data_IF_086866210126
#
_entry.id   IF_086866210126
#
_cell.length_a   1.000
_cell.length_b   1.000
_cell.length_c   1.000
_cell.angle_alpha   90.00
_cell.angle_beta   90.00
_cell.angle_gamma   90.00
#
_symmetry.space_group_name_H-M   'P 1'
#
loop_
_entity.id
_entity.type
_entity.pdbx_description
1 polymer ?
#
# COMPACT_ATOMS: atom_id res chain seq x y z
N UNK A 1 -55.02 12.12 -27.54
CA UNK A 1 -54.15 13.57 -27.45
C UNK A 1 -53.68 13.46 -26.40
N UNK A 2 -54.62 13.58 -24.78
CA UNK A 2 -53.98 13.76 -23.72
C UNK A 2 -52.61 12.37 -23.16
N UNK A 3 -53.11 11.27 -23.40
CA UNK A 3 -52.44 9.98 -23.12
C UNK A 3 -50.75 10.66 -23.82
N UNK A 4 -50.51 10.41 -24.82
CA UNK A 4 -49.60 10.91 -26.16
C UNK A 4 -48.77 12.10 -25.45
N UNK A 5 -49.42 12.87 -24.63
CA UNK A 5 -48.81 14.17 -24.06
C UNK A 5 -48.09 13.96 -23.34
N UNK A 6 -48.44 12.79 -22.25
CA UNK A 6 -48.50 12.21 -20.99
C UNK A 6 -47.06 11.89 -20.89
N UNK A 7 -47.06 10.63 -22.39
CA UNK A 7 -45.62 9.96 -22.78
C UNK A 7 -44.81 10.52 -23.24
N UNK A 8 -44.92 11.28 -24.25
CA UNK A 8 -43.95 12.58 -24.18
C UNK A 8 -43.46 13.96 -23.08
N UNK A 9 -44.19 13.98 -21.84
CA UNK A 9 -43.75 14.83 -21.49
C UNK A 9 -42.70 13.97 -19.92
N UNK A 10 -43.27 12.23 -20.41
CA UNK A 10 -42.71 11.52 -19.54
C UNK A 10 -41.08 10.84 -19.70
N UNK A 11 -41.19 10.99 -21.05
CA UNK A 11 -39.71 10.61 -21.69
C UNK A 11 -38.85 11.87 -21.61
N UNK A 12 -39.15 12.78 -21.65
CA UNK A 12 -38.50 14.33 -21.69
C UNK A 12 -38.09 14.29 -20.09
N UNK A 13 -38.75 14.01 -19.38
CA UNK A 13 -38.31 14.07 -18.12
C UNK A 13 -37.13 12.98 -17.60
N UNK A 14 -37.43 11.98 -17.86
CA UNK A 14 -36.71 10.77 -17.97
C UNK A 14 -34.76 11.49 -18.68
N UNK A 15 -35.32 11.75 -19.96
CA UNK A 15 -33.93 12.77 -20.46
C UNK A 15 -33.19 13.18 -19.70
N UNK A 16 -34.05 14.22 -19.29
CA UNK A 16 -33.49 15.42 -18.99
C UNK A 16 -32.51 14.88 -17.46
N UNK A 17 -33.22 13.98 -16.69
CA UNK A 17 -32.68 13.24 -15.64
C UNK A 17 -31.88 12.44 -15.54
N UNK A 18 -31.48 11.93 -16.43
CA UNK A 18 -29.70 11.23 -17.36
C UNK A 18 -29.49 12.23 -17.58
N UNK A 19 -29.59 13.37 -18.45
CA UNK A 19 -28.42 14.20 -18.83
C UNK A 19 -27.71 14.65 -17.44
N UNK A 20 -28.95 15.25 -16.19
CA UNK A 20 -28.71 15.80 -15.01
C UNK A 20 -27.51 14.77 -13.87
N UNK A 21 -28.06 13.36 -14.28
CA UNK A 21 -26.91 12.67 -13.96
C UNK A 21 -25.59 12.50 -14.38
N UNK A 22 -25.80 12.25 -15.30
CA UNK A 22 -24.08 12.41 -16.49
C UNK A 22 -23.45 13.90 -16.03
N UNK A 23 -24.15 14.96 -15.97
CA UNK A 23 -23.14 16.26 -16.00
C UNK A 23 -22.86 16.00 -14.08
N UNK A 24 -23.94 15.66 -13.29
CA UNK A 24 -23.76 15.21 -11.86
C UNK A 24 -21.99 14.70 -11.68
N UNK A 25 -21.88 13.53 -12.79
CA UNK A 25 -21.13 12.24 -11.95
C UNK A 25 -20.01 12.98 -13.05
N UNK A 26 -19.67 14.32 -14.54
CA UNK A 26 -18.79 14.38 -14.86
C UNK A 26 -17.93 16.00 -13.49
N UNK A 27 -19.07 16.27 -13.52
CA UNK A 27 -18.46 17.44 -11.81
C UNK A 27 -17.85 16.85 -11.16
N UNK A 28 -19.03 15.57 -10.56
CA UNK A 28 -18.19 14.84 -9.41
C UNK A 28 -16.37 14.61 -9.76
N UNK A 29 -16.51 13.98 -11.02
CA UNK A 29 -14.67 13.64 -11.65
C UNK A 29 -13.38 14.93 -11.64
N UNK A 30 -14.27 16.12 -11.96
CA UNK A 30 -13.83 17.50 -12.49
C UNK A 30 -12.97 17.83 -10.71
N UNK A 31 -13.80 17.91 -9.67
CA UNK A 31 -13.72 18.11 -8.01
C UNK A 31 -12.56 16.66 -7.69
N UNK A 32 -13.00 16.14 -8.00
CA UNK A 32 -12.13 14.73 -7.72
C UNK A 32 -10.76 14.77 -8.12
N UNK A 33 -10.78 15.32 -9.13
CA UNK A 33 -9.44 15.41 -10.04
C UNK A 33 -8.67 17.07 -9.30
N UNK A 34 -9.13 17.60 -9.45
CA UNK A 34 -8.80 18.96 -8.37
C UNK A 34 -8.14 18.90 -7.13
N UNK A 35 -8.92 17.93 -6.68
CA UNK A 35 -8.51 17.63 -4.91
C UNK A 35 -7.62 16.88 -5.30
N UNK A 36 -7.50 15.84 -5.94
CA UNK A 36 -5.93 15.33 -5.91
C UNK A 36 -4.99 15.72 -6.62
N UNK A 37 -4.93 16.74 -7.47
CA UNK A 37 -3.80 17.64 -7.71
C UNK A 37 -3.22 18.91 -6.19
N UNK A 38 -4.03 19.33 -5.75
CA UNK A 38 -4.42 20.41 -5.28
C UNK A 38 -4.56 20.11 -3.92
N UNK A 39 -4.85 18.79 -3.08
CA UNK A 39 -5.11 17.74 -2.14
C UNK A 39 -5.92 18.97 -1.03
N UNK A 40 -6.87 20.00 -1.84
CA UNK A 40 -7.77 21.41 -1.60
C UNK A 40 -9.11 20.51 -2.28
N UNK A 41 -10.32 21.08 -1.77
CA UNK A 41 -11.26 21.02 -2.00
C UNK A 41 -11.77 22.79 -3.10
N UNK A 42 -12.49 22.54 -3.94
CA UNK A 42 -12.03 23.65 -4.80
C UNK A 42 -12.82 25.15 -4.44
N UNK A 43 -14.02 24.64 -3.77
CA UNK A 43 -15.15 25.69 -3.72
C UNK A 43 -14.68 26.18 -2.10
N UNK A 44 -14.40 25.47 -0.96
CA UNK A 44 -14.71 25.30 0.78
C UNK A 44 -12.68 25.91 0.71
N UNK A 45 -12.03 25.52 -0.17
CA UNK A 45 -10.87 25.51 0.10
C UNK A 45 -9.95 24.92 1.66
N UNK A 46 -11.09 23.71 1.99
CA UNK A 46 -10.19 23.24 2.77
C UNK A 46 -9.69 21.96 2.76
N UNK A 47 -8.58 21.26 3.23
CA UNK A 47 -7.63 20.31 3.35
C UNK A 47 -9.41 18.87 2.90
N UNK A 48 -8.95 18.22 1.59
CA UNK A 48 -9.97 16.87 1.20
C UNK A 48 -9.01 16.11 0.39
N UNK A 49 -9.78 14.91 0.48
CA UNK A 49 -9.18 13.65 -0.46
C UNK A 49 -9.44 13.52 -1.12
N UNK A 50 -9.36 13.15 -2.19
CA UNK A 50 -10.12 12.38 -3.46
C UNK A 50 -10.58 10.94 -3.10
N UNK A 51 -11.76 10.07 -3.47
CA UNK A 51 -12.63 9.15 -3.18
C UNK A 51 -11.65 8.10 -3.71
N UNK A 52 -10.80 8.21 -4.77
CA UNK A 52 -9.75 6.99 -5.08
C UNK A 52 -8.55 6.91 -3.97
N UNK A 53 -8.78 7.61 -3.53
CA UNK A 53 -7.45 7.70 -2.72
C UNK A 53 -7.80 6.90 -1.03
N UNK A 54 -9.09 7.42 -1.04
CA UNK A 54 -9.65 6.79 0.46
C UNK A 54 -9.69 4.96 0.56
N UNK A 55 -9.77 4.22 -0.97
CA UNK A 55 -9.94 2.88 -1.03
C UNK A 55 -8.81 2.48 -0.51
N UNK A 56 -7.69 3.73 -0.72
CA UNK A 56 -6.46 2.76 -0.56
C UNK A 56 -6.04 2.76 1.19
N UNK A 57 -6.56 4.00 1.91
CA UNK A 57 -5.98 4.67 2.99
C UNK A 57 -7.14 3.58 3.99
N UNK A 58 -8.50 3.21 3.97
CA UNK A 58 -9.34 2.48 4.45
C UNK A 58 -9.02 1.05 5.17
N UNK A 59 -8.30 0.39 4.12
CA UNK A 59 -7.59 -0.73 4.32
C UNK A 59 -6.40 -0.74 5.56
N UNK A 60 -5.72 0.15 6.09
CA UNK A 60 -4.96 0.45 7.07
C UNK A 60 -5.89 1.67 7.84
N UNK A 61 -5.68 0.47 9.14
CA UNK A 61 -6.32 1.16 10.31
C UNK A 61 -4.74 2.21 10.76
N UNK A 62 -4.65 2.82 9.91
CA UNK A 62 -4.35 3.84 10.90
C UNK A 62 -4.46 5.14 10.54
N UNK A 63 -4.76 6.20 11.71
CA UNK A 63 -5.43 7.17 11.86
C UNK A 63 -4.23 8.10 11.00
N UNK A 64 -4.34 8.16 9.65
CA UNK A 64 -3.12 8.68 8.83
C UNK A 64 -3.27 10.45 8.64
N UNK A 65 -1.88 10.72 9.86
CA UNK A 65 -2.06 12.05 9.81
C UNK A 65 -0.89 11.90 8.80
N UNK A 66 -0.54 12.83 7.36
CA UNK A 66 0.68 12.63 6.43
C UNK A 66 1.93 12.95 7.00
N UNK A 67 1.94 13.28 8.12
CA UNK A 67 3.35 13.36 9.22
C UNK A 67 3.69 12.01 9.57
N UNK A 68 3.04 11.12 8.73
CA UNK A 68 3.70 9.19 9.37
C UNK A 68 4.32 9.22 7.88
N UNK A 69 4.75 9.87 6.95
CA UNK A 69 5.76 9.05 5.77
C UNK A 69 6.73 10.16 5.70
N UNK A 70 7.74 9.85 4.79
CA UNK A 70 8.74 10.56 4.39
C UNK A 70 8.21 11.14 2.75
N UNK A 71 8.62 12.21 2.56
CA UNK A 71 8.54 13.16 1.33
C UNK A 71 8.88 12.48 0.02
N UNK A 72 10.29 11.05 0.21
CA UNK A 72 10.86 10.43 -0.05
C UNK A 72 9.60 9.47 -0.76
N UNK A 73 9.02 8.75 -0.18
CA UNK A 73 8.23 7.64 -0.05
C UNK A 73 6.50 8.14 -1.08
N UNK A 74 6.41 9.95 -0.31
CA UNK A 74 5.73 10.24 -1.16
C UNK A 74 5.83 10.43 -2.81
N UNK A 75 6.71 10.95 -2.87
CA UNK A 75 7.52 11.64 -4.67
C UNK A 75 7.38 10.39 -5.83
N UNK A 76 7.92 8.84 -4.88
CA UNK A 76 7.69 7.98 -4.88
C UNK A 76 6.47 7.39 -5.84
N UNK A 77 5.20 7.52 -4.90
CA UNK A 77 4.11 7.40 -4.87
C UNK A 77 3.74 8.04 -6.12
N UNK A 78 3.73 9.22 -5.99
CA UNK A 78 3.15 10.42 -6.78
C UNK A 78 3.57 9.69 -8.32
N UNK A 79 4.88 9.63 -8.40
CA UNK A 79 5.77 9.36 -9.76
C UNK A 79 5.40 8.15 -10.47
N UNK A 80 5.73 6.57 -9.45
CA UNK A 80 5.67 5.69 -10.25
C UNK A 80 4.52 4.52 -9.97
N UNK A 81 3.49 4.77 -8.80
CA UNK A 81 3.17 3.91 -8.55
C UNK A 81 1.40 4.05 -9.62
N UNK A 82 0.95 3.05 -9.85
CA UNK A 82 -0.51 3.18 -10.69
C UNK A 82 -1.54 3.88 -9.49
N UNK A 83 -3.06 3.92 -9.89
CA UNK A 83 -3.96 3.63 -8.69
C UNK A 83 -4.30 2.52 -8.18
N UNK A 84 -3.81 1.42 -8.20
CA UNK A 84 -3.99 0.25 -7.64
C UNK A 84 -3.30 -0.51 -7.10
N UNK A 85 -1.76 0.47 -6.35
CA UNK A 85 -0.71 0.39 -5.95
C UNK A 85 0.32 -0.11 -6.57
N UNK A 86 0.47 -0.83 -7.73
CA UNK A 86 1.25 -1.61 -8.19
C UNK A 86 2.20 -0.29 -8.68
N UNK A 87 3.74 -0.99 -9.28
CA UNK A 87 4.46 -0.17 -10.08
C UNK A 87 4.74 -1.25 -11.20
N UNK A 88 6.00 -0.58 -12.13
CA UNK A 88 6.25 -0.91 -13.05
C UNK A 88 7.36 -1.76 -12.21
N UNK A 89 7.85 -2.80 -13.26
CA UNK A 89 9.28 -3.31 -12.91
C UNK A 89 10.87 -2.84 -12.79
N UNK A 90 10.99 -2.34 -13.04
CA UNK A 90 11.74 -0.71 -13.56
C UNK A 90 11.53 -0.02 -11.88
N UNK A 91 10.51 0.44 -12.20
CA UNK A 91 10.58 1.19 -11.00
C UNK A 91 9.97 0.89 -9.72
N UNK A 92 9.97 -0.70 -9.33
CA UNK A 92 9.77 -1.80 -8.02
C UNK A 92 11.08 -2.03 -7.70
N UNK A 93 12.28 -2.14 -8.64
CA UNK A 93 13.82 -2.02 -8.61
C UNK A 93 14.00 -0.60 -7.95
N UNK A 94 13.97 0.17 -8.55
CA UNK A 94 14.53 1.51 -7.72
C UNK A 94 13.62 1.92 -6.69
N UNK A 95 12.21 1.54 -6.03
CA UNK A 95 11.75 1.55 -4.79
C UNK A 95 12.52 0.98 -3.79
N UNK A 96 12.74 -0.12 -3.94
CA UNK A 96 13.62 -1.46 -3.34
C UNK A 96 15.05 -0.83 -3.22
N UNK A 97 15.68 -0.20 -4.25
CA UNK A 97 16.97 0.57 -3.94
C UNK A 97 16.82 1.45 -3.43
N UNK A 98 15.58 2.51 -3.17
CA UNK A 98 15.85 3.70 -2.35
C UNK A 98 15.28 3.60 -1.28
N UNK A 99 14.43 2.41 -0.71
CA UNK A 99 14.30 1.67 0.77
C UNK A 99 15.58 1.09 1.35
N UNK A 100 16.25 0.70 0.13
CA UNK A 100 17.90 0.68 1.34
C UNK A 100 18.34 1.62 1.58
N UNK A 101 18.78 2.77 0.25
CA UNK A 101 19.67 3.97 0.46
C UNK A 101 18.81 4.54 1.92
N UNK A 102 17.60 4.77 2.33
CA UNK A 102 17.05 5.32 2.90
C UNK A 102 16.65 4.96 3.96
N UNK A 103 16.95 3.73 4.35
CA UNK A 103 15.97 2.72 5.37
C UNK A 103 16.35 3.40 6.82
N UNK A 104 16.86 4.29 7.35
CA UNK A 104 17.76 4.77 8.64
C UNK A 104 16.47 5.60 8.76
N UNK A 105 16.30 6.43 7.49
CA UNK A 105 15.30 7.95 7.65
C UNK A 105 13.29 7.05 7.95
N UNK A 106 13.21 5.94 7.11
CA UNK A 106 11.88 5.24 7.06
C UNK A 106 10.61 5.80 8.45
N UNK A 107 9.60 5.71 8.59
CA UNK A 107 9.00 6.17 8.99
C UNK A 107 8.19 4.52 9.09
N UNK A 108 7.35 4.27 10.26
CA UNK A 108 6.22 2.73 9.89
C UNK A 108 5.65 2.91 8.82
N UNK A 109 4.94 4.28 8.60
CA UNK A 109 4.10 4.79 7.30
C UNK A 109 5.15 3.82 6.35
N UNK A 110 6.15 4.90 5.97
CA UNK A 110 7.07 4.25 4.53
C UNK A 110 7.31 2.84 4.41
N UNK A 111 7.64 2.17 5.59
CA UNK A 111 7.87 0.86 5.66
C UNK A 111 6.29 -0.15 5.14
N UNK A 112 5.52 0.26 5.86
CA UNK A 112 4.29 -0.27 5.53
C UNK A 112 3.76 0.13 3.79
N UNK A 113 4.02 1.06 3.42
CA UNK A 113 3.54 1.66 2.01
C UNK A 113 4.31 0.66 1.03
N UNK A 114 5.98 0.79 1.24
CA UNK A 114 6.50 0.08 0.29
C UNK A 114 5.93 -1.97 0.65
N UNK A 115 6.17 -2.82 1.85
CA UNK A 115 5.42 -3.82 1.48
C UNK A 115 4.04 -3.65 0.72
N UNK A 116 3.14 -2.63 0.93
CA UNK A 116 2.03 -3.11 0.26
C UNK A 116 2.48 -2.75 -1.64
N UNK A 117 3.29 -1.86 -1.98
CA UNK A 117 3.42 -1.46 -3.17
C UNK A 117 4.12 -2.93 -3.69
N UNK A 118 4.58 -3.85 -3.18
CA UNK A 118 5.58 -4.71 -3.42
C UNK A 118 4.60 -6.11 -3.49
N UNK A 119 3.37 -5.85 -2.77
CA UNK A 119 2.41 -7.14 -2.74
C UNK A 119 1.75 -6.96 -4.24
N UNK A 120 1.31 -5.53 -4.47
CA UNK A 120 0.20 -4.93 -5.54
C UNK A 120 0.98 -5.48 -6.57
N UNK A 121 2.69 -5.41 -6.29
CA UNK A 121 2.95 -5.42 -7.89
C UNK A 121 3.25 -6.93 -8.08
N UNK A 122 3.56 -7.97 -6.96
CA UNK A 122 3.50 -9.63 -7.54
C UNK A 122 1.93 -9.86 -8.30
N UNK A 123 0.87 -8.97 -7.88
CA UNK A 123 -0.37 -9.48 -7.83
C UNK A 123 -1.14 -9.12 -9.53
N UNK A 124 0.11 -7.90 -9.99
CA UNK A 124 -0.43 -7.81 -11.50
C UNK A 124 -0.80 -9.14 -12.48
N UNK A 125 -1.33 -8.79 -13.19
CA UNK A 125 -1.78 -10.44 -13.69
C UNK A 125 -1.26 -10.38 -15.14
N UNK A 126 -1.15 -8.87 -15.83
CA UNK A 126 -0.43 -8.81 -17.38
C UNK A 126 1.32 -8.94 -17.08
N UNK A 127 1.87 -9.21 -16.49
CA UNK A 127 3.43 -9.25 -15.97
C UNK A 127 3.63 -10.46 -17.10
N UNK A 128 4.48 -10.31 -17.73
CA UNK A 128 5.47 -11.07 -18.97
C UNK A 128 6.11 -11.77 -18.12
N UNK A 129 6.65 -13.17 -18.26
CA UNK A 129 7.62 -14.31 -17.09
C UNK A 129 8.88 -13.25 -17.14
N UNK A 130 9.54 -12.41 -17.86
CA UNK A 130 10.50 -11.94 -17.65
C UNK A 130 10.32 -10.75 -16.76
N UNK A 131 9.10 -10.01 -16.33
CA UNK A 131 8.55 -8.72 -15.92
C UNK A 131 8.97 -9.77 -14.56
N UNK A 132 8.16 -10.88 -14.13
CA UNK A 132 8.53 -11.27 -12.96
C UNK A 132 9.61 -12.11 -12.48
N UNK A 133 10.14 -11.91 -13.28
CA UNK A 133 11.88 -12.49 -12.84
C UNK A 133 12.34 -11.55 -12.61
N UNK A 134 12.49 -10.12 -12.80
CA UNK A 134 13.09 -9.18 -12.49
C UNK A 134 12.28 -8.84 -11.20
N UNK A 135 11.09 -8.92 -10.65
CA UNK A 135 10.82 -8.61 -9.08
C UNK A 135 11.33 -9.73 -8.33
N UNK A 136 10.83 -10.63 -8.86
CA UNK A 136 11.37 -11.99 -8.25
C UNK A 136 12.40 -11.67 -7.43
N UNK A 137 13.97 -11.65 -8.50
CA UNK A 137 15.26 -11.14 -8.32
C UNK A 137 15.53 -9.93 -7.57
N UNK A 138 14.57 -8.59 -7.55
CA UNK A 138 14.72 -8.06 -6.94
C UNK A 138 14.56 -7.83 -5.33
N UNK A 139 13.46 -8.79 -5.01
CA UNK A 139 12.84 -8.47 -4.24
C UNK A 139 13.43 -9.66 -3.08
N UNK A 140 14.08 -11.05 -3.79
CA UNK A 140 14.73 -11.41 -3.20
C UNK A 140 16.23 -11.09 -2.24
N UNK A 141 16.90 -10.16 -3.22
CA UNK A 141 18.09 -9.17 -3.08
C UNK A 141 17.56 -8.73 -1.92
N UNK A 142 16.80 -8.31 -1.40
CA UNK A 142 16.52 -7.43 -0.79
C UNK A 142 15.46 -7.85 0.42
N UNK A 143 15.27 -9.19 0.83
CA UNK A 143 14.63 -10.35 2.29
C UNK A 143 15.65 -9.18 3.19
N UNK A 144 17.24 -9.25 3.15
CA UNK A 144 17.98 -9.31 4.44
C UNK A 144 17.64 -7.92 5.08
N UNK A 145 17.22 -6.49 4.41
CA UNK A 145 16.33 -5.38 4.61
C UNK A 145 15.32 -5.30 4.91
N UNK A 146 13.96 -6.37 4.50
CA UNK A 146 12.91 -6.57 5.39
C UNK A 146 13.01 -7.46 6.64
N UNK A 147 13.68 -8.17 6.84
CA UNK A 147 14.32 -8.98 7.83
C UNK A 147 14.50 -8.05 8.97
N UNK A 148 15.22 -6.85 8.68
CA UNK A 148 15.67 -6.07 9.40
C UNK A 148 14.42 -4.78 10.27
N UNK A 149 13.50 -4.93 9.10
CA UNK A 149 12.27 -4.26 9.38
C UNK A 149 11.25 -4.63 10.58
N UNK A 150 11.78 -6.10 10.61
CA UNK A 150 11.15 -7.09 11.69
C UNK A 150 11.60 -6.64 12.67
N UNK A 151 12.56 -5.80 13.15
CA UNK A 151 13.07 -5.82 15.18
C UNK A 151 11.84 -5.43 15.63
N UNK A 152 12.41 -5.92 17.05
CA UNK A 152 11.13 -6.06 18.02
C UNK A 152 10.72 -4.36 18.62
N UNK A 153 9.36 -3.90 18.12
CA UNK A 153 9.38 -2.46 18.74
C UNK A 153 9.39 -2.18 20.43
N UNK A 154 9.96 -1.06 20.31
CA UNK A 154 10.27 -0.35 21.59
C UNK A 154 9.22 -0.73 22.58
N UNK A 155 10.03 -1.73 24.01
CA UNK A 155 8.75 -1.32 25.03
C UNK A 155 7.88 -0.61 25.41
N UNK A 156 7.91 0.42 25.06
CA UNK A 156 7.17 1.80 25.55
C UNK A 156 5.92 1.71 24.05
N UNK A 157 5.88 0.77 23.22
CA UNK A 157 5.20 0.59 21.92
C UNK A 157 4.42 -0.94 21.85
N UNK A 158 4.42 -1.23 23.73
CA UNK A 158 3.61 -2.22 23.52
C UNK A 158 1.95 -2.60 23.15
N UNK A 159 1.16 -1.71 23.03
CA UNK A 159 0.08 -1.33 22.57
C UNK A 159 0.00 -2.17 20.87
N UNK A 160 -0.65 -2.86 20.29
CA UNK A 160 -1.34 -2.83 19.11
C UNK A 160 -1.29 -2.15 18.07
N UNK A 161 -2.15 -1.13 18.53
CA UNK A 161 -2.26 0.15 17.74
C UNK A 161 -1.27 1.24 17.85
N UNK A 162 -0.09 0.70 18.15
CA UNK A 162 1.12 1.67 17.79
C UNK A 162 1.57 1.71 15.94
N UNK A 163 1.98 1.83 15.31
CA UNK A 163 2.46 2.18 14.24
C UNK A 163 3.49 1.10 14.22
N UNK A 164 4.37 1.02 14.89
CA UNK A 164 5.74 -0.05 14.49
C UNK A 164 5.50 -1.19 14.59
N UNK A 165 4.10 -1.71 15.99
CA UNK A 165 3.52 -2.93 15.87
C UNK A 165 3.06 -3.38 14.13
N UNK A 166 2.13 -2.54 14.17
CA UNK A 166 1.75 -3.03 12.73
C UNK A 166 2.23 -3.52 11.65
N UNK A 167 3.55 -2.25 11.64
CA UNK A 167 4.55 -2.26 10.48
C UNK A 167 5.27 -3.78 10.43
N UNK A 168 5.96 -3.82 11.61
CA UNK A 168 6.42 -5.32 12.10
C UNK A 168 5.19 -6.44 11.57
N UNK A 169 3.84 -6.36 11.60
CA UNK A 169 3.09 -7.79 11.28
C UNK A 169 3.01 -7.40 9.73
N UNK A 170 3.03 -6.67 8.90
CA UNK A 170 3.24 -6.54 7.71
C UNK A 170 3.83 -6.56 7.23
N UNK A 171 5.07 -6.47 7.35
CA UNK A 171 6.63 -6.81 7.25
C UNK A 171 6.72 -8.52 7.21
N UNK A 172 6.43 -9.28 8.45
CA UNK A 172 6.28 -10.26 8.78
C UNK A 172 5.61 -11.83 7.51
N UNK A 173 4.09 -10.80 7.72
CA UNK A 173 3.18 -11.19 6.28
C UNK A 173 3.28 -11.67 5.41
N UNK A 174 4.17 -10.05 4.60
CA UNK A 174 4.71 -10.23 3.74
C UNK A 174 6.03 -11.22 3.11
N UNK A 175 6.89 -11.86 3.97
CA UNK A 175 7.72 -12.58 4.50
C UNK A 175 7.29 -14.18 4.28
N UNK A 176 6.45 -14.25 5.16
CA UNK A 176 5.65 -15.39 4.96
C UNK A 176 5.02 -15.77 3.58
N UNK A 177 5.12 -14.42 3.01
CA UNK A 177 4.42 -14.97 1.65
C UNK A 177 5.23 -15.14 0.54
N UNK A 178 6.71 -14.38 0.36
CA UNK A 178 7.73 -14.46 -0.25
C UNK A 178 8.90 -15.14 0.52
N UNK A 179 8.85 -16.24 0.92
CA UNK A 179 10.29 -17.16 1.75
C UNK A 179 11.71 -17.06 0.54
N UNK A 180 13.15 -16.49 1.54
CA UNK A 180 14.00 -16.85 0.70
C UNK A 180 14.39 -18.40 0.12
N UNK A 181 14.44 -18.24 -1.16
CA UNK A 181 14.67 -19.86 -1.94
C UNK A 181 15.83 -20.37 -1.46
N UNK A 182 16.88 -19.45 -1.43
CA UNK A 182 18.54 -20.16 -1.25
C UNK A 182 18.33 -20.76 0.39
N UNK A 183 18.81 -22.10 0.20
CA UNK A 183 18.97 -22.43 1.52
C UNK A 183 20.20 -21.67 2.77
N UNK A 184 21.26 -20.81 2.19
CA UNK A 184 22.57 -20.38 3.04
C UNK A 184 21.47 -19.29 3.47
N UNK A 185 21.32 -18.51 2.72
CA UNK A 185 20.26 -17.26 2.90
C UNK A 185 19.14 -17.39 4.20
N UNK A 186 17.91 -18.58 3.91
CA UNK A 186 17.21 -18.91 5.07
C UNK A 186 18.02 -19.11 6.16
N UNK A 187 19.00 -19.89 6.35
CA UNK A 187 19.61 -19.73 7.77
C UNK A 187 20.24 -18.53 8.70
N UNK A 188 20.33 -17.52 7.23
CA UNK A 188 21.12 -16.09 7.96
C UNK A 188 19.62 -15.73 8.66
N UNK A 189 18.97 -15.77 7.83
CA UNK A 189 17.37 -14.73 7.91
C UNK A 189 16.52 -15.67 8.91
N UNK A 190 16.44 -16.61 9.07
CA UNK A 190 15.91 -17.56 10.51
C UNK A 190 16.81 -16.93 11.47
N UNK A 191 17.96 -16.91 11.80
CA UNK A 191 19.18 -16.88 12.49
C UNK A 191 18.84 -15.12 13.66
N UNK A 192 18.55 -13.75 12.33
CA UNK A 192 18.02 -13.05 12.64
C UNK A 192 17.05 -13.01 13.50
N UNK A 193 15.22 -13.43 12.69
CA UNK A 193 14.48 -13.27 13.01
C UNK A 193 13.89 -13.98 14.11
N UNK A 194 14.54 -15.50 14.61
CA UNK A 194 14.94 -16.01 16.02
C UNK A 194 15.54 -14.97 17.36
N UNK A 195 16.29 -14.33 16.67
CA UNK A 195 16.78 -13.46 17.79
C UNK A 195 15.38 -12.67 17.79
N UNK A 196 14.75 -11.72 17.24
CA UNK A 196 14.07 -10.48 17.24
C UNK A 196 13.02 -11.46 18.49
N UNK A 197 12.10 -12.77 18.38
CA UNK A 197 11.12 -13.20 18.81
C UNK A 197 11.81 -13.14 20.51
N UNK A 198 12.46 -12.54 20.94
CA UNK A 198 12.72 -12.95 22.44
C UNK A 198 12.46 -11.89 22.59
N UNK A 199 12.19 -10.51 21.62
CA UNK A 199 11.72 -9.49 21.67
C UNK A 199 10.61 -8.60 21.62
N UNK A 200 9.86 -9.44 21.06
CA UNK A 200 8.23 -9.66 20.17
C UNK A 200 7.13 -9.58 21.50
N UNK A 201 6.65 -8.45 21.42
CA UNK A 201 4.83 -8.60 22.47
C UNK A 201 4.68 -9.80 21.72
N UNK A 202 3.65 -10.49 22.86
CA UNK A 202 2.58 -11.07 22.96
C UNK A 202 1.91 -11.59 21.65
N UNK A 203 1.08 -10.20 21.30
CA UNK A 203 0.75 -10.26 20.01
C UNK A 203 1.33 -10.63 18.34
N UNK A 204 2.56 -9.94 18.67
CA UNK A 204 3.57 -10.38 16.97
C UNK A 204 4.13 -11.87 17.31
N UNK A 205 4.96 -12.05 18.78
CA UNK A 205 4.99 -13.84 18.56
C UNK A 205 4.61 -14.70 18.05
N UNK A 206 2.81 -15.08 17.95
CA UNK A 206 2.60 -16.46 16.84
C UNK A 206 3.02 -15.99 15.54
N UNK A 207 2.71 -15.18 15.36
CA UNK A 207 3.24 -14.48 13.88
C UNK A 207 4.58 -14.25 13.76
N UNK A 208 5.80 -13.58 14.67
CA UNK A 208 6.89 -14.28 13.93
C UNK A 208 7.39 -15.64 13.76
N UNK A 209 7.38 -16.48 14.95
CA UNK A 209 7.57 -17.75 15.19
C UNK A 209 6.77 -18.47 13.87
N UNK A 210 5.30 -18.17 13.21
CA UNK A 210 4.87 -18.79 11.75
C UNK A 210 5.72 -18.39 10.60
N UNK A 211 5.91 -16.96 10.66
CA UNK A 211 7.09 -16.61 9.58
C UNK A 211 8.25 -17.61 9.84
N UNK A 212 8.78 -17.49 10.45
CA UNK A 212 10.02 -18.60 11.25
C UNK A 212 10.28 -19.81 10.11
N UNK A 213 8.72 -20.64 11.07
CA UNK A 213 8.73 -21.77 10.57
C UNK A 213 8.64 -21.99 8.85
N UNK A 214 8.06 -21.17 8.00
CA UNK A 214 7.62 -20.98 6.83
C UNK A 214 9.23 -20.59 6.03
N UNK A 215 9.92 -20.20 6.30
CA UNK A 215 11.21 -19.63 6.69
C UNK A 215 12.34 -21.36 5.87
N UNK A 216 12.18 -21.51 7.42
CA UNK A 216 12.69 -23.44 7.16
C UNK A 216 12.12 -24.05 6.34
N UNK A 217 10.84 -23.85 6.15
CA UNK A 217 10.34 -25.46 5.32
C UNK A 217 10.86 -24.64 3.81
#
# INVERSE_FOLDING_TARGET
MEVQRREILEELMTLQHRMFQELLKSHFKLMEAHIDVFGRHPFTHEASRAVNRTNFEEKFVLNINDRAFSNVVLDFCDDFTKEDGSCAPTSFVHLLDLAEQSHASFLPGDKMRVCFIIERSFEVRSLTDTDRKVLCDAYQNKIPLLVEWCRPPPPKYDNPLFPESSCVSVVLKLLAAGPPPLPEHKAAIAAKLQGYLAGYPDALRPLGERTLKKILE
#
